data_IF_646878859068
#
_entry.id   IF_646878859068
#
_cell.length_a   1.000
_cell.length_b   1.000
_cell.length_c   1.000
_cell.angle_alpha   90.00
_cell.angle_beta   90.00
_cell.angle_gamma   90.00
#
_symmetry.space_group_name_H-M   'P 1'
#
loop_
_entity.id
_entity.type
_entity.pdbx_description
1 polymer ?
#
# COMPACT_ATOMS: atom_id res chain seq x y z
N UNK A 1 -40.65 13.26 -15.49
CA UNK A 1 -40.30 12.19 -15.08
C UNK A 1 -39.02 12.32 -14.89
N UNK A 2 -38.62 12.61 -13.88
CA UNK A 2 -37.42 13.20 -13.39
C UNK A 2 -37.55 11.98 -11.59
N UNK A 3 -35.57 12.31 -11.62
CA UNK A 3 -35.10 12.04 -9.55
C UNK A 3 -35.57 10.67 -9.45
N UNK A 4 -36.09 9.10 -9.54
CA UNK A 4 -35.10 8.19 -9.18
C UNK A 4 -34.30 7.83 -9.48
N UNK A 5 -33.38 7.65 -10.71
CA UNK A 5 -32.12 7.32 -11.10
C UNK A 5 -30.99 8.02 -10.72
N UNK A 6 -30.82 8.73 -10.18
CA UNK A 6 -29.58 9.74 -9.78
C UNK A 6 -29.09 8.97 -8.04
N UNK A 7 -30.84 9.39 -7.30
CA UNK A 7 -30.16 8.68 -5.91
C UNK A 7 -29.57 7.54 -5.81
N UNK A 8 -29.37 6.81 -6.97
CA UNK A 8 -29.48 5.18 -6.13
C UNK A 8 -27.19 5.34 -6.70
N UNK A 9 -26.61 5.74 -7.58
CA UNK A 9 -26.10 5.63 -8.03
C UNK A 9 -24.97 6.83 -7.41
N UNK A 10 -25.30 8.13 -6.79
CA UNK A 10 -24.95 9.19 -5.61
C UNK A 10 -24.63 8.18 -4.64
N UNK A 11 -25.65 7.22 -4.34
CA UNK A 11 -25.25 6.78 -2.86
C UNK A 11 -24.67 5.13 -3.12
N UNK A 12 -23.65 4.60 -4.34
CA UNK A 12 -22.96 4.29 -4.06
C UNK A 12 -21.29 5.03 -4.64
N UNK A 13 -21.61 5.90 -5.36
CA UNK A 13 -20.26 6.16 -5.26
C UNK A 13 -19.71 6.84 -4.04
N UNK A 14 -20.85 7.36 -2.86
CA UNK A 14 -20.33 7.86 -1.73
C UNK A 14 -19.91 7.31 -0.87
N UNK A 15 -20.75 6.25 -0.75
CA UNK A 15 -19.55 5.07 0.08
C UNK A 15 -18.69 4.27 -0.08
N UNK A 16 -18.56 4.32 -1.87
CA UNK A 16 -17.00 3.81 -2.31
C UNK A 16 -16.68 4.77 -2.24
N UNK A 17 -16.47 6.19 -2.02
CA UNK A 17 -15.77 6.94 -1.58
C UNK A 17 -15.23 7.26 -0.38
N UNK A 18 -16.02 7.01 0.54
CA UNK A 18 -15.79 6.74 1.92
C UNK A 18 -15.29 5.28 2.26
N UNK A 19 -15.11 4.45 1.87
CA UNK A 19 -14.56 3.10 1.68
C UNK A 19 -13.38 3.13 1.39
N UNK A 20 -13.24 3.87 0.23
CA UNK A 20 -11.42 4.30 -0.50
C UNK A 20 -10.73 5.07 0.29
N UNK A 21 -11.48 6.19 0.93
CA UNK A 21 -11.11 7.13 1.76
C UNK A 21 -10.91 5.99 3.26
N UNK A 22 -11.36 5.45 3.81
CA UNK A 22 -11.17 4.85 4.82
C UNK A 22 -10.19 3.77 4.75
N UNK A 23 -10.13 2.73 3.75
CA UNK A 23 -9.04 2.08 2.99
C UNK A 23 -7.41 2.81 2.96
N UNK A 24 -7.41 3.90 2.43
CA UNK A 24 -6.05 4.76 2.58
C UNK A 24 -5.68 5.49 3.80
N UNK A 25 -7.07 5.25 4.39
CA UNK A 25 -6.70 6.42 5.98
C UNK A 25 -5.94 5.15 6.89
N UNK A 26 -6.73 3.67 6.87
CA UNK A 26 -6.24 2.55 7.68
C UNK A 26 -4.97 2.24 7.24
N UNK A 27 -4.39 2.64 6.06
CA UNK A 27 -3.01 1.68 5.35
C UNK A 27 -1.83 2.95 5.54
N UNK A 28 -2.25 4.40 5.53
CA UNK A 28 -1.62 5.41 6.32
C UNK A 28 -1.11 5.07 7.39
N UNK A 29 -2.23 4.75 7.84
CA UNK A 29 -1.59 4.39 9.75
C UNK A 29 -0.85 3.01 10.04
N UNK A 30 -0.75 1.96 9.11
CA UNK A 30 -0.13 1.31 9.81
C UNK A 30 1.78 1.03 8.88
N UNK A 31 1.58 1.91 7.96
CA UNK A 31 3.12 1.60 7.12
C UNK A 31 3.64 3.50 6.65
N UNK A 32 3.24 4.07 7.87
CA UNK A 32 3.95 5.76 7.91
C UNK A 32 5.07 5.52 7.42
N UNK A 33 5.75 6.65 6.76
CA UNK A 33 6.88 6.91 6.30
C UNK A 33 7.68 6.01 5.11
N UNK A 34 6.73 5.25 4.57
CA UNK A 34 7.04 4.43 3.11
C UNK A 34 6.04 5.81 2.23
N UNK A 35 6.83 4.91 0.84
CA UNK A 35 5.97 5.88 -0.38
C UNK A 35 4.97 5.07 -0.48
N UNK A 36 3.90 5.52 -1.07
CA UNK A 36 2.09 4.48 -1.61
C UNK A 36 2.53 3.00 -2.29
N UNK A 37 3.85 3.04 -3.44
CA UNK A 37 4.12 2.07 -3.97
C UNK A 37 4.60 0.79 -2.77
N UNK A 38 5.40 1.38 -1.76
CA UNK A 38 5.84 0.39 -0.89
C UNK A 38 4.73 0.02 -0.06
N UNK A 39 4.04 0.82 0.28
CA UNK A 39 2.52 0.52 0.93
C UNK A 39 1.70 -0.40 0.38
N UNK A 40 1.64 -0.52 -1.02
CA UNK A 40 0.61 -1.42 -1.75
C UNK A 40 1.60 -3.16 -1.63
N UNK A 41 2.40 -3.10 -1.96
CA UNK A 41 4.04 -3.84 -2.14
C UNK A 41 3.37 -5.11 -0.51
N UNK A 42 3.26 -4.04 0.40
CA UNK A 42 3.41 -4.87 1.71
C UNK A 42 2.11 -5.07 1.91
N UNK A 43 1.04 -4.52 1.77
CA UNK A 43 -0.48 -4.99 1.84
C UNK A 43 -0.65 -6.24 0.78
N UNK A 44 0.00 -6.45 -0.06
CA UNK A 44 -0.72 -7.61 -1.40
C UNK A 44 -0.01 -8.46 -0.65
N UNK A 45 1.14 -8.25 -0.28
CA UNK A 45 2.35 -9.63 0.50
C UNK A 45 1.25 -10.16 2.20
N UNK A 46 0.69 -9.31 2.61
CA UNK A 46 0.17 -8.82 4.19
C UNK A 46 -1.35 -10.07 3.93
N UNK A 47 -1.72 -9.87 2.24
CA UNK A 47 -2.76 -10.81 2.31
C UNK A 47 -2.23 -12.17 1.75
N UNK A 48 -1.57 -12.59 1.38
CA UNK A 48 -0.90 -13.90 1.16
C UNK A 48 -0.25 -13.84 0.04
N UNK A 49 -0.18 -12.86 -0.79
CA UNK A 49 0.88 -12.35 -2.13
C UNK A 49 2.22 -12.09 -1.91
N UNK A 50 2.63 -13.20 -2.04
CA UNK A 50 4.38 -13.33 -1.94
C UNK A 50 5.19 -12.88 -3.18
N UNK A 51 6.03 -12.38 -3.74
CA UNK A 51 6.92 -12.09 -4.71
C UNK A 51 7.32 -13.61 -5.17
N UNK A 52 7.17 -13.83 -6.20
CA UNK A 52 8.62 -14.83 -6.77
C UNK A 52 9.90 -14.77 -6.92
N UNK A 53 9.94 -13.31 -7.25
CA UNK A 53 11.46 -12.66 -7.78
C UNK A 53 11.61 -11.65 -7.25
N UNK A 54 12.52 -11.46 -6.86
CA UNK A 54 12.87 -9.56 -7.19
C UNK A 54 12.81 -8.67 -8.67
N UNK A 55 12.47 -8.24 -8.66
CA UNK A 55 11.68 -7.14 -9.57
C UNK A 55 12.40 -5.76 -10.26
N UNK A 56 13.03 -5.52 -11.10
CA UNK A 56 13.20 -4.09 -11.06
C UNK A 56 12.67 -3.10 -10.38
N UNK A 57 11.17 -3.00 -10.79
CA UNK A 57 10.35 -2.42 -9.80
C UNK A 57 9.96 -2.86 -8.36
N UNK A 58 10.03 -3.51 -7.60
CA UNK A 58 10.45 -4.17 -6.31
C UNK A 58 11.88 -3.57 -5.20
N UNK A 59 12.63 -3.80 -6.67
CA UNK A 59 14.00 -2.74 -6.57
C UNK A 59 14.15 -1.40 -6.26
N UNK A 60 13.60 -0.47 -7.13
CA UNK A 60 13.19 0.95 -6.91
C UNK A 60 12.05 1.28 -5.64
N UNK A 61 11.14 0.51 -6.09
CA UNK A 61 10.51 0.78 -4.64
C UNK A 61 11.17 0.72 -3.37
N UNK A 62 11.89 -0.36 -3.36
CA UNK A 62 13.51 -0.51 -1.80
C UNK A 62 14.25 0.94 -2.22
N UNK A 63 14.55 1.23 -2.74
CA UNK A 63 15.51 2.67 -3.17
C UNK A 63 14.49 3.89 -2.77
N UNK A 64 13.70 4.05 -3.29
CA UNK A 64 12.79 5.12 -2.83
C UNK A 64 12.71 4.94 -1.20
N UNK A 65 12.97 4.06 -0.60
CA UNK A 65 12.34 3.91 1.04
C UNK A 65 13.60 4.04 1.21
N UNK A 66 14.55 4.13 1.28
CA UNK A 66 16.19 4.07 1.76
C UNK A 66 16.95 2.91 1.92
N UNK A 67 16.17 1.47 0.72
CA UNK A 67 16.50 0.61 1.07
C UNK A 67 17.63 -0.14 -0.21
N UNK A 68 18.70 -0.12 0.15
CA UNK A 68 19.93 -0.91 -0.81
C UNK A 68 19.77 -2.62 -0.86
N UNK A 69 18.98 -2.78 -2.09
CA UNK A 69 19.09 -4.13 -2.59
C UNK A 69 20.08 -4.69 -3.47
N UNK A 70 20.79 -5.66 -2.13
CA UNK A 70 22.04 -6.45 -3.17
C UNK A 70 20.96 -7.22 -3.92
N UNK A 71 22.39 -8.14 -5.11
CA UNK A 71 21.88 -9.49 -6.29
C UNK A 71 21.33 -10.17 -5.77
N UNK A 72 21.46 -10.63 -5.02
CA UNK A 72 21.40 -11.78 -4.31
C UNK A 72 20.35 -12.29 -3.27
N UNK A 73 19.86 -11.07 -2.80
CA UNK A 73 18.57 -11.02 -2.20
C UNK A 73 17.37 -11.60 -2.37
N UNK A 74 16.26 -11.99 -1.87
CA UNK A 74 15.46 -13.09 -1.67
C UNK A 74 13.95 -11.64 -2.05
N UNK A 75 12.82 -11.79 -2.37
CA UNK A 75 11.70 -11.11 -2.07
C UNK A 75 11.45 -11.10 -1.02
N UNK A 76 11.59 -11.92 0.09
CA UNK A 76 11.44 -11.88 1.16
C UNK A 76 12.45 -10.97 2.16
N UNK A 77 13.70 -10.76 1.49
CA UNK A 77 14.56 -10.23 2.81
C UNK A 77 14.10 -8.72 1.98
N UNK A 78 13.79 -8.34 0.96
CA UNK A 78 13.48 -7.30 0.27
C UNK A 78 12.22 -6.71 1.41
N UNK A 79 11.00 -7.53 1.62
CA UNK A 79 9.94 -7.40 2.56
C UNK A 79 9.80 -6.58 3.65
N UNK A 80 10.89 -7.61 4.41
CA UNK A 80 11.71 -7.55 5.90
C UNK A 80 12.32 -6.05 5.71
N UNK A 81 13.04 -5.90 5.08
CA UNK A 81 14.09 -4.49 5.08
C UNK A 81 13.07 -3.27 4.65
N UNK A 82 11.76 -3.13 3.86
CA UNK A 82 10.99 -2.45 3.91
C UNK A 82 10.00 -1.95 5.18
N UNK A 83 9.51 -3.06 5.50
CA UNK A 83 8.98 -3.22 6.48
C UNK A 83 9.91 -2.68 8.18
N UNK A 84 11.47 -2.53 8.27
CA UNK A 84 11.71 -2.30 8.95
C UNK A 84 11.95 -0.71 9.02
N UNK A 85 11.56 0.04 7.42
CA UNK A 85 11.84 1.55 7.61
C UNK A 85 10.31 1.98 8.33
N UNK A 86 9.00 0.85 8.06
CA UNK A 86 8.11 1.34 8.61
C UNK A 86 8.27 2.30 9.95
N UNK A 87 7.86 3.87 10.15
CA UNK A 87 8.05 4.74 11.26
C UNK A 87 7.07 4.50 11.88
N UNK A 88 7.87 4.11 13.13
CA UNK A 88 6.94 4.20 15.07
C UNK A 88 5.93 5.47 15.08
N UNK A 89 6.73 6.72 14.35
CA UNK A 89 6.04 8.05 14.45
C UNK A 89 4.81 8.28 13.62
N UNK A 90 3.86 7.37 13.66
CA UNK A 90 2.33 7.73 13.37
C UNK A 90 1.24 8.89 14.33
N UNK A 91 2.23 8.79 15.39
CA UNK A 91 1.39 10.27 16.10
C UNK A 91 2.26 11.61 15.96
N UNK A 92 1.30 12.69 16.36
CA UNK A 92 0.02 13.02 16.06
C UNK A 92 -1.22 13.51 15.44
#
# INVERSE_FOLDING_TARGET
MSDAAKRNDDHFSHWAGLFVEAYERQTRQTYCGLTPAAVLLLQAVDKGGVPAFVSPAMVTVAQENGVAVAGDWTPNQVIEALRSKVSAVCEK
#
